data_IF_636618116150
#
_entry.id   IF_636618116150
#
_cell.length_a   1.000
_cell.length_b   1.000
_cell.length_c   1.000
_cell.angle_alpha   90.00
_cell.angle_beta   90.00
_cell.angle_gamma   90.00
#
_symmetry.space_group_name_H-M   'P 1'
#
loop_
_entity.id
_entity.type
_entity.pdbx_description
1 polymer ?
#
# COMPACT_ATOMS: atom_id res chain seq x y z
N UNK A 1 -3.11 -13.45 -19.43
CA UNK A 1 -2.79 -13.86 -18.14
C UNK A 1 -2.63 -12.75 -17.53
N UNK A 2 -3.45 -12.68 -16.29
CA UNK A 2 -3.24 -11.43 -15.47
C UNK A 2 -2.45 -11.36 -13.92
N UNK A 3 -1.76 -12.62 -13.94
CA UNK A 3 -1.73 -13.40 -12.75
C UNK A 3 0.18 -13.89 -12.44
N UNK A 4 1.01 -12.68 -12.67
CA UNK A 4 2.53 -13.52 -12.19
C UNK A 4 3.74 -13.03 -11.35
N UNK A 5 2.66 -11.57 -10.41
CA UNK A 5 3.58 -11.45 -9.37
C UNK A 5 3.00 -10.11 -8.41
N UNK A 6 3.09 -10.18 -7.36
CA UNK A 6 2.36 -9.10 -7.20
C UNK A 6 2.52 -7.50 -7.38
N UNK A 7 4.01 -7.53 -7.78
CA UNK A 7 4.87 -6.02 -8.38
C UNK A 7 3.70 -5.72 -9.68
N UNK A 8 2.97 -6.57 -10.50
CA UNK A 8 2.47 -6.04 -11.96
C UNK A 8 1.08 -6.19 -11.44
N UNK A 9 0.60 -6.55 -9.97
CA UNK A 9 -0.67 -6.12 -9.76
C UNK A 9 -0.58 -4.67 -9.63
N UNK A 10 0.09 -4.47 -8.67
CA UNK A 10 0.11 -2.95 -7.89
C UNK A 10 0.71 -2.50 -8.90
N UNK A 11 1.41 -2.50 -9.89
CA UNK A 11 1.46 -1.39 -11.12
C UNK A 11 0.19 -1.36 -11.94
N UNK A 12 -0.57 -2.52 -12.10
CA UNK A 12 -1.79 -2.59 -12.39
C UNK A 12 -2.92 -1.67 -11.72
N UNK A 13 -2.64 -1.45 -10.21
CA UNK A 13 -3.57 -0.50 -9.83
C UNK A 13 -3.26 1.46 -9.36
N UNK A 14 -2.20 1.13 -9.58
CA UNK A 14 -1.17 2.29 -9.30
C UNK A 14 -1.48 3.35 -10.59
N UNK A 15 -1.56 2.31 -11.99
CA UNK A 15 -1.78 3.33 -13.36
C UNK A 15 -2.57 4.59 -13.09
N UNK A 16 -3.77 3.47 -13.10
CA UNK A 16 -5.12 4.25 -13.33
C UNK A 16 -5.43 5.26 -13.32
N UNK A 17 -4.96 5.18 -11.06
CA UNK A 17 -4.93 5.88 -10.12
C UNK A 17 -4.10 7.27 -10.40
N UNK A 18 -2.48 6.89 -10.85
CA UNK A 18 -2.14 7.88 -10.77
C UNK A 18 -2.66 9.17 -12.17
N UNK A 19 -3.13 8.59 -13.34
CA UNK A 19 -3.68 9.25 -13.91
C UNK A 19 -5.03 9.90 -13.61
N UNK A 20 -5.90 9.56 -13.35
CA UNK A 20 -6.96 10.01 -12.27
C UNK A 20 -6.62 11.69 -11.81
N UNK A 21 -5.90 11.17 -10.48
CA UNK A 21 -5.26 12.10 -9.78
C UNK A 21 -4.35 13.27 -10.28
N UNK A 22 -3.64 12.63 -11.12
CA UNK A 22 -3.15 14.04 -11.91
C UNK A 22 -3.47 15.33 -12.30
N UNK A 23 -5.04 14.37 -12.75
CA UNK A 23 -6.61 15.66 -13.84
C UNK A 23 -6.23 16.73 -12.51
N UNK A 24 -5.88 16.39 -11.43
CA UNK A 24 -6.19 17.40 -10.24
C UNK A 24 -5.36 17.66 -9.59
N UNK A 25 -4.15 16.52 -9.58
CA UNK A 25 -2.81 17.43 -8.67
C UNK A 25 -2.26 16.73 -9.41
N UNK A 26 -1.23 17.68 -10.62
CA UNK A 26 -0.22 17.02 -11.57
C UNK A 26 0.80 16.11 -11.27
N UNK A 27 1.33 17.17 -9.66
CA UNK A 27 3.02 16.78 -9.01
C UNK A 27 2.39 15.09 -8.41
N UNK A 28 1.57 14.73 -8.49
CA UNK A 28 1.07 13.57 -7.36
C UNK A 28 2.43 12.47 -8.23
N UNK A 29 2.91 11.89 -7.19
CA UNK A 29 3.55 10.92 -7.08
C UNK A 29 3.66 9.81 -6.27
N UNK A 30 3.52 8.53 -6.18
CA UNK A 30 3.90 7.24 -5.09
C UNK A 30 5.16 7.44 -4.83
N UNK A 31 5.07 6.96 -3.38
CA UNK A 31 6.41 6.72 -2.53
C UNK A 31 6.64 5.18 -3.67
N UNK A 32 8.36 5.18 -3.35
CA UNK A 32 8.90 3.81 -4.14
C UNK A 32 9.66 3.56 -2.89
N UNK A 33 10.16 2.06 -2.77
CA UNK A 33 8.92 0.96 -3.24
C UNK A 33 7.67 0.78 -2.74
N UNK A 34 7.15 -0.23 -2.74
CA UNK A 34 5.87 -0.64 -1.92
C UNK A 34 6.08 -1.81 -1.02
N UNK A 35 5.52 -1.69 0.23
CA UNK A 35 6.10 -2.80 0.99
C UNK A 35 5.27 -3.83 0.72
N UNK A 36 5.86 -5.05 1.14
CA UNK A 36 5.48 -6.60 0.77
C UNK A 36 5.87 -7.32 1.87
N UNK A 37 4.96 -8.22 2.74
CA UNK A 37 5.76 -9.27 3.01
C UNK A 37 4.76 -10.88 3.54
N UNK A 38 5.49 -11.38 3.03
CA UNK A 38 4.87 -13.06 2.91
C UNK A 38 4.81 -13.57 4.32
N UNK A 39 3.32 -13.68 4.71
CA UNK A 39 2.88 -14.32 5.53
C UNK A 39 3.14 -15.63 5.66
N UNK A 40 4.06 -16.74 6.71
CA UNK A 40 4.05 -18.10 6.56
C UNK A 40 3.62 -18.78 7.74
N UNK A 41 3.08 -17.81 8.83
CA UNK A 41 2.93 -18.76 10.13
C UNK A 41 2.21 -17.61 10.62
N UNK A 42 1.81 -17.98 12.21
CA UNK A 42 0.38 -17.21 12.88
C UNK A 42 0.75 -15.56 13.00
N UNK A 43 1.33 -14.78 11.90
CA UNK A 43 2.12 -13.05 11.94
C UNK A 43 0.08 -12.64 11.34
N UNK A 44 -0.65 -13.66 11.01
CA UNK A 44 -1.36 -12.68 10.28
C UNK A 44 -2.47 -11.70 11.10
N UNK A 45 -2.64 -12.41 12.30
CA UNK A 45 -3.60 -12.27 13.46
C UNK A 45 -2.85 -10.39 13.62
N UNK A 46 -1.88 -10.61 13.81
CA UNK A 46 -0.70 -9.29 14.14
C UNK A 46 -1.16 -8.49 12.94
N UNK A 47 -0.85 -8.80 12.22
CA UNK A 47 -1.16 -7.84 10.73
C UNK A 47 -2.38 -7.25 10.83
N UNK A 48 -3.85 -8.13 10.92
CA UNK A 48 -4.99 -7.52 10.87
C UNK A 48 -4.90 -6.68 11.99
N UNK A 49 -4.97 -6.80 12.66
CA UNK A 49 -4.94 -6.43 14.21
C UNK A 49 -4.12 -4.62 13.69
N UNK A 50 -3.13 -4.89 13.33
CA UNK A 50 -2.26 -3.68 13.07
C UNK A 50 -2.65 -2.77 12.11
N UNK A 51 -3.14 -3.39 11.00
CA UNK A 51 -4.14 -2.51 9.68
C UNK A 51 -5.28 -1.76 10.63
N UNK A 52 -5.97 -2.57 11.51
CA UNK A 52 -7.26 -1.85 11.94
C UNK A 52 -6.85 -0.85 12.67
N UNK A 53 -5.95 -0.84 13.90
CA UNK A 53 -5.86 -0.14 14.85
C UNK A 53 -4.69 1.44 14.50
N UNK A 54 -4.19 0.97 13.12
CA UNK A 54 -3.36 1.99 12.63
C UNK A 54 -4.22 3.27 12.30
N UNK A 55 -5.21 2.97 11.72
CA UNK A 55 -6.34 4.65 11.84
C UNK A 55 -6.32 5.48 12.74
N UNK A 56 -6.33 4.49 14.39
CA UNK A 56 -6.82 5.79 15.40
C UNK A 56 -5.22 5.55 16.04
N UNK A 57 -4.38 5.03 15.55
CA UNK A 57 -3.24 5.46 16.05
C UNK A 57 -1.93 6.15 15.39
N UNK A 58 -2.39 7.06 14.09
CA UNK A 58 -1.63 7.46 12.88
C UNK A 58 -1.07 8.55 13.30
N UNK A 59 -1.52 9.18 14.30
CA UNK A 59 -0.93 10.66 14.96
C UNK A 59 0.68 9.97 15.95
N UNK A 60 0.25 9.15 16.77
CA UNK A 60 1.02 8.53 17.39
C UNK A 60 2.27 8.00 16.91
N UNK A 61 2.36 7.81 15.40
CA UNK A 61 3.51 6.90 14.38
C UNK A 61 3.93 8.24 13.78
N UNK A 62 3.88 9.47 14.00
CA UNK A 62 4.73 10.15 13.79
C UNK A 62 5.72 10.76 14.11
N UNK A 63 6.77 10.09 14.70
CA UNK A 63 8.20 10.29 14.80
C UNK A 63 9.03 9.21 14.60
N UNK A 64 9.71 9.46 13.52
CA UNK A 64 11.21 8.63 12.76
C UNK A 64 11.20 9.90 11.81
#
# INVERSE_FOLDING_TARGET
MFHQNISRVIRWYKGPCTFEIRNIHAGFSWQTPFYDHIIRNQQLQNIEHYIEANPSEWERIQIL
#
